data_IF_731773322525
#
_entry.id   IF_731773322525
#
_cell.length_a   1.000
_cell.length_b   1.000
_cell.length_c   1.000
_cell.angle_alpha   90.00
_cell.angle_beta   90.00
_cell.angle_gamma   90.00
#
_symmetry.space_group_name_H-M   'P 1'
#
loop_
_entity.id
_entity.type
_entity.pdbx_description
1 polymer ?
#
# COMPACT_ATOMS: atom_id res chain seq x y z
N UNK A 1 11.08 -13.86 26.42
CA UNK A 1 11.75 -14.87 25.16
C UNK A 1 10.82 -15.17 24.01
N UNK A 2 9.61 -13.87 23.96
CA UNK A 2 8.71 -14.35 22.24
C UNK A 2 9.60 -14.06 21.25
N UNK A 3 10.60 -13.10 21.06
CA UNK A 3 11.04 -12.38 19.82
C UNK A 3 11.98 -13.58 18.94
N UNK A 4 12.40 -14.06 19.43
CA UNK A 4 13.40 -15.21 19.31
C UNK A 4 12.50 -16.22 18.60
N UNK A 5 11.71 -16.84 19.44
CA UNK A 5 10.34 -18.02 19.06
C UNK A 5 9.93 -17.99 17.32
N UNK A 6 9.42 -16.77 17.35
CA UNK A 6 8.77 -16.58 16.06
C UNK A 6 10.11 -16.95 14.64
N UNK A 7 11.42 -15.69 15.13
CA UNK A 7 11.83 -16.11 13.90
C UNK A 7 12.39 -17.52 13.53
N UNK A 8 12.85 -18.30 14.93
CA UNK A 8 13.33 -19.99 14.47
C UNK A 8 12.26 -20.36 14.26
N UNK A 9 10.49 -20.20 14.81
CA UNK A 9 9.95 -21.14 13.84
C UNK A 9 9.30 -20.65 11.98
N UNK A 10 9.50 -19.01 11.74
CA UNK A 10 10.04 -18.87 10.42
C UNK A 10 10.98 -19.58 9.94
N UNK A 11 12.55 -19.66 10.55
CA UNK A 11 13.41 -20.22 9.89
C UNK A 11 13.06 -21.71 9.29
N UNK A 12 12.64 -22.37 10.88
CA UNK A 12 12.85 -24.08 10.80
C UNK A 12 11.43 -24.19 9.64
N UNK A 13 10.36 -23.35 9.47
CA UNK A 13 9.34 -23.84 8.52
C UNK A 13 10.65 -23.32 7.10
N UNK A 14 10.74 -22.51 6.70
CA UNK A 14 11.53 -22.05 5.18
C UNK A 14 12.55 -23.43 5.22
N UNK A 15 13.26 -23.94 6.43
CA UNK A 15 14.11 -25.15 6.08
C UNK A 15 13.21 -26.15 5.73
N UNK A 16 12.49 -26.50 6.28
CA UNK A 16 11.32 -27.60 6.10
C UNK A 16 11.28 -27.51 4.71
N UNK A 17 10.43 -26.17 3.95
CA UNK A 17 9.35 -26.45 3.10
C UNK A 17 10.94 -26.52 1.43
N UNK A 18 12.64 -25.96 1.97
CA UNK A 18 13.35 -26.06 1.13
C UNK A 18 13.90 -27.50 0.88
N UNK A 19 14.08 -28.00 1.71
CA UNK A 19 14.43 -29.52 2.16
C UNK A 19 13.04 -30.39 1.22
N UNK A 20 11.51 -30.22 1.31
CA UNK A 20 10.50 -31.35 0.75
C UNK A 20 10.65 -30.74 -0.42
N UNK A 21 10.72 -29.52 -0.73
CA UNK A 21 10.05 -28.26 -2.33
C UNK A 21 11.07 -28.35 -3.32
N UNK A 22 12.46 -28.35 -2.39
CA UNK A 22 13.59 -27.66 -2.97
C UNK A 22 13.66 -28.24 -4.30
N UNK A 23 13.85 -29.88 -4.51
CA UNK A 23 14.31 -30.65 -5.39
C UNK A 23 13.37 -30.03 -6.40
N UNK A 24 11.79 -30.43 -6.46
CA UNK A 24 11.27 -29.44 -7.27
C UNK A 24 10.71 -28.20 -8.04
N UNK A 25 11.31 -27.59 -7.51
CA UNK A 25 11.73 -25.88 -7.69
C UNK A 25 13.14 -26.30 -8.63
N UNK A 26 14.01 -27.05 -8.88
CA UNK A 26 15.06 -27.23 -9.67
C UNK A 26 15.02 -27.70 -11.11
N UNK A 27 13.84 -28.69 -10.74
CA UNK A 27 13.15 -29.59 -11.73
C UNK A 27 12.22 -28.66 -12.62
N UNK A 28 11.87 -27.08 -12.48
CA UNK A 28 11.26 -26.27 -12.99
C UNK A 28 11.40 -26.01 -14.29
N UNK A 29 11.60 -26.45 -15.57
CA UNK A 29 11.83 -26.32 -16.80
C UNK A 29 10.76 -25.24 -17.06
N UNK A 30 11.25 -24.42 -18.10
CA UNK A 30 10.29 -23.13 -18.47
C UNK A 30 10.51 -23.42 -20.04
N UNK A 31 8.77 -24.26 -20.11
CA UNK A 31 8.63 -24.28 -21.84
C UNK A 31 8.45 -22.85 -22.48
N UNK A 32 7.95 -22.89 -23.88
CA UNK A 32 7.79 -21.93 -24.58
C UNK A 32 6.46 -20.80 -24.07
N UNK A 33 5.23 -21.51 -23.76
CA UNK A 33 4.47 -21.29 -23.42
C UNK A 33 4.59 -20.39 -21.34
N UNK A 34 5.58 -21.18 -21.03
CA UNK A 34 5.46 -20.40 -19.74
C UNK A 34 6.35 -18.78 -19.57
N UNK A 35 6.92 -18.72 -20.87
CA UNK A 35 7.44 -17.68 -21.15
C UNK A 35 6.13 -16.19 -21.56
N UNK A 36 5.29 -16.63 -22.51
CA UNK A 36 4.18 -15.48 -22.52
C UNK A 36 3.36 -15.51 -21.26
N UNK A 37 3.45 -16.72 -20.10
CA UNK A 37 2.71 -16.04 -19.08
C UNK A 37 3.40 -15.57 -18.15
N UNK A 38 4.94 -15.69 -18.11
CA UNK A 38 5.37 -14.63 -17.52
C UNK A 38 5.58 -13.16 -18.06
N UNK A 39 5.69 -13.09 -19.19
CA UNK A 39 5.44 -11.96 -19.92
C UNK A 39 4.13 -11.26 -19.76
N UNK A 40 3.02 -11.56 -19.62
CA UNK A 40 1.71 -11.20 -19.53
C UNK A 40 1.41 -10.93 -18.14
N UNK A 41 2.15 -11.74 -16.35
CA UNK A 41 2.33 -11.26 -16.17
C UNK A 41 3.21 -10.29 -15.32
N UNK A 42 4.17 -10.24 -16.20
CA UNK A 42 4.94 -9.01 -15.89
C UNK A 42 3.87 -7.76 -16.57
N UNK A 43 3.53 -7.48 -17.48
CA UNK A 43 2.77 -6.61 -18.00
C UNK A 43 1.78 -6.13 -17.16
N UNK A 44 0.59 -7.09 -16.65
CA UNK A 44 -0.18 -6.77 -16.09
C UNK A 44 0.18 -6.35 -14.68
N UNK A 45 1.46 -7.03 -14.25
CA UNK A 45 1.53 -6.17 -12.77
C UNK A 45 2.28 -4.56 -13.22
N UNK A 46 2.77 -4.47 -13.83
CA UNK A 46 3.29 -2.82 -14.48
C UNK A 46 2.17 -1.73 -14.79
N UNK A 47 1.27 -2.57 -15.09
CA UNK A 47 -0.39 -1.58 -15.21
C UNK A 47 -0.32 -1.78 -13.96
N UNK A 48 -1.01 -3.08 -12.95
CA UNK A 48 -0.96 -2.31 -12.18
C UNK A 48 -0.76 -1.71 -11.04
N UNK A 49 1.18 -1.91 -11.13
CA UNK A 49 1.77 -0.22 -10.87
C UNK A 49 1.36 1.20 -10.87
N UNK A 50 0.82 1.70 -12.70
CA UNK A 50 0.37 2.46 -13.40
C UNK A 50 -0.77 2.99 -12.78
N UNK A 51 -1.72 1.92 -12.29
CA UNK A 51 -3.40 2.37 -11.84
C UNK A 51 -2.98 2.58 -10.72
N UNK A 52 -2.18 2.37 -9.96
CA UNK A 52 -2.18 2.06 -8.59
C UNK A 52 -1.26 4.12 -8.42
N UNK A 53 -0.64 4.09 -8.93
CA UNK A 53 0.47 5.08 -9.20
C UNK A 53 -1.08 6.89 -9.52
N UNK A 54 -1.86 6.37 -10.05
CA UNK A 54 -3.03 6.95 -10.51
C UNK A 54 -3.80 7.51 -9.73
N UNK A 55 -3.90 6.23 -8.73
CA UNK A 55 -5.37 6.59 -7.26
C UNK A 55 -4.68 6.97 -6.22
N UNK A 56 -3.19 6.90 -5.93
CA UNK A 56 -2.43 7.48 -5.75
C UNK A 56 -2.60 9.26 -5.55
N UNK A 57 -2.66 9.03 -7.07
CA UNK A 57 -2.94 11.16 -7.53
C UNK A 57 -4.11 11.49 -6.84
N UNK A 58 -5.04 10.63 -7.27
CA UNK A 58 -6.79 11.10 -6.98
C UNK A 58 -7.09 11.13 -5.45
N UNK A 59 -6.03 10.53 -4.67
CA UNK A 59 -5.41 10.47 -3.10
C UNK A 59 -5.23 11.53 -2.74
N UNK A 60 -3.91 12.23 -3.77
CA UNK A 60 -3.47 13.62 -3.21
C UNK A 60 -4.37 14.50 -3.78
N UNK A 61 -4.73 14.66 -4.86
CA UNK A 61 -5.78 15.34 -4.92
C UNK A 61 -6.91 15.98 -3.82
N UNK A 62 -7.49 14.76 -3.32
CA UNK A 62 -8.29 14.67 -2.68
C UNK A 62 -8.12 15.12 -1.29
N UNK A 63 -6.61 14.94 -0.95
CA UNK A 63 -6.21 15.73 -0.01
C UNK A 63 -5.08 16.83 0.23
N UNK A 64 -5.92 18.07 -0.76
CA UNK A 64 -5.49 19.37 -1.53
C UNK A 64 -3.86 19.23 -1.42
N UNK A 65 -3.32 18.11 -2.26
CA UNK A 65 -1.56 17.88 -2.34
C UNK A 65 -1.53 17.82 -3.18
N UNK A 66 -2.43 17.99 -4.86
CA UNK A 66 -2.42 17.49 -5.78
C UNK A 66 -0.67 17.11 -6.33
N UNK A 67 -0.36 16.04 -7.40
CA UNK A 67 0.79 16.60 -8.05
C UNK A 67 -0.11 16.12 -9.60
N UNK A 68 0.98 16.67 -10.95
CA UNK A 68 0.35 16.06 -11.77
C UNK A 68 0.17 14.73 -11.90
N UNK A 69 -0.66 13.90 -12.68
CA UNK A 69 -0.86 12.37 -12.79
C UNK A 69 0.29 11.57 -13.41
N UNK A 70 0.78 12.23 -13.93
CA UNK A 70 2.10 11.56 -14.94
C UNK A 70 3.27 11.37 -13.74
N UNK A 71 3.39 12.65 -13.15
CA UNK A 71 4.35 12.84 -12.18
C UNK A 71 4.26 11.95 -10.98
N UNK A 72 2.86 11.40 -10.28
CA UNK A 72 2.58 10.84 -9.56
C UNK A 72 2.92 9.17 -9.64
N UNK A 73 2.19 8.73 -10.99
CA UNK A 73 2.40 7.70 -11.43
C UNK A 73 4.44 7.37 -11.44
N UNK A 74 4.77 8.05 -12.32
CA UNK A 74 6.32 8.09 -11.91
C UNK A 74 7.30 7.66 -10.69
N UNK A 75 6.47 8.80 -9.84
CA UNK A 75 7.36 8.38 -8.42
C UNK A 75 6.63 7.33 -7.70
N UNK A 76 5.34 7.20 -8.00
CA UNK A 76 4.52 5.73 -7.39
C UNK A 76 5.60 4.51 -7.79
N UNK A 77 5.85 4.55 -9.18
CA UNK A 77 6.76 3.52 -9.66
C UNK A 77 8.53 3.32 -9.25
N UNK A 78 8.73 4.31 -9.23
CA UNK A 78 10.11 4.26 -8.85
C UNK A 78 10.36 4.05 -7.39
N UNK A 79 9.40 4.49 -6.35
CA UNK A 79 9.38 4.17 -5.14
C UNK A 79 9.11 2.78 -5.02
N UNK A 80 8.41 2.44 -5.59
CA UNK A 80 8.23 0.79 -5.46
C UNK A 80 9.13 0.31 -5.28
N UNK A 81 9.80 0.33 -6.02
CA UNK A 81 11.35 -0.51 -5.95
C UNK A 81 11.91 -0.47 -4.62
N UNK A 82 11.80 0.70 -3.42
CA UNK A 82 12.32 0.91 -2.43
C UNK A 82 11.64 -0.09 -1.85
N UNK A 83 10.40 -1.24 -1.85
CA UNK A 83 9.70 -1.88 -0.85
C UNK A 83 10.88 -3.54 -0.75
N UNK A 84 11.60 -3.96 -1.97
CA UNK A 84 12.66 -4.73 -1.79
C UNK A 84 14.36 -4.14 -0.90
N UNK A 85 13.82 -2.86 -0.46
CA UNK A 85 15.33 -2.64 0.34
C UNK A 85 14.53 -3.31 1.60
N UNK A 86 15.90 -3.95 2.94
CA UNK A 86 15.39 -3.73 4.09
C UNK A 86 15.23 -2.76 4.91
N UNK A 87 14.20 -3.18 5.90
CA UNK A 87 13.45 -1.81 6.39
C UNK A 87 12.50 -1.90 5.92
N UNK A 88 11.42 -2.36 4.84
CA UNK A 88 10.25 -1.96 4.22
C UNK A 88 9.85 -0.47 4.15
N UNK A 89 9.92 0.48 4.65
CA UNK A 89 9.32 1.78 5.31
C UNK A 89 9.88 2.87 4.07
N UNK A 90 11.01 2.32 3.23
CA UNK A 90 11.57 3.47 2.17
C UNK A 90 10.91 3.80 1.01
N UNK A 91 10.18 2.59 0.87
CA UNK A 91 8.72 3.42 -0.10
C UNK A 91 8.05 4.68 0.43
N UNK A 92 7.78 4.57 2.16
CA UNK A 92 7.02 5.63 2.50
C UNK A 92 7.73 6.71 2.77
N UNK A 93 8.77 6.55 2.94
CA UNK A 93 10.13 7.67 3.18
C UNK A 93 10.36 8.29 1.98
N UNK A 94 10.27 7.69 0.78
CA UNK A 94 10.83 8.55 -0.11
C UNK A 94 9.56 9.77 -0.80
N UNK A 95 8.26 8.85 -0.62
CA UNK A 95 7.00 9.64 -1.19
C UNK A 95 6.93 10.56 -0.63
N UNK A 96 7.10 10.93 1.00
CA UNK A 96 7.32 11.79 1.65
C UNK A 96 8.19 12.81 1.43
N UNK A 97 9.90 12.69 1.18
CA UNK A 97 10.82 13.74 1.02
C UNK A 97 10.19 14.41 -0.25
N UNK A 98 9.66 13.63 -1.68
CA UNK A 98 9.32 13.83 -2.73
C UNK A 98 8.18 15.16 -3.03
N UNK A 99 7.18 14.13 -1.94
CA UNK A 99 5.88 15.78 -1.89
C UNK A 99 6.54 16.62 -1.17
N UNK A 100 7.40 16.71 -0.28
CA UNK A 100 7.90 17.63 0.34
C UNK A 100 8.99 18.88 -0.52
N UNK A 101 9.74 18.06 -1.32
CA UNK A 101 10.99 18.85 -2.47
C UNK A 101 9.62 19.71 -3.08
N UNK A 102 8.19 19.05 -3.53
CA UNK A 102 6.70 19.84 -4.16
C UNK A 102 6.49 20.98 -3.25
N UNK A 103 7.07 21.43 -2.15
CA UNK A 103 6.68 22.17 -1.58
C UNK A 103 5.01 21.68 -0.34
N UNK A 104 5.08 20.64 -0.27
CA UNK A 104 3.58 20.31 0.33
C UNK A 104 4.55 19.66 2.07
N UNK A 105 3.69 19.96 2.64
CA UNK A 105 3.90 20.34 4.58
C UNK A 105 4.02 18.50 4.88
N UNK A 106 4.44 17.98 5.81
CA UNK A 106 4.84 17.24 5.96
C UNK A 106 3.60 16.16 6.56
N UNK A 107 3.01 17.31 7.35
CA UNK A 107 0.95 16.42 7.17
C UNK A 107 0.63 15.85 6.29
N UNK A 108 0.23 16.70 5.12
CA UNK A 108 -0.23 16.50 3.71
C UNK A 108 0.32 15.16 3.36
N UNK A 109 1.99 15.25 3.39
CA UNK A 109 2.37 14.25 2.65
C UNK A 109 2.59 13.21 3.54
N UNK A 110 2.67 12.82 4.61
CA UNK A 110 2.39 11.65 5.44
C UNK A 110 0.82 10.99 5.17
N UNK A 111 0.38 11.95 5.49
CA UNK A 111 -1.37 11.21 5.29
C UNK A 111 -1.90 10.47 3.71
N UNK A 112 -0.89 11.36 2.88
CA UNK A 112 -0.92 10.90 1.38
C UNK A 112 0.07 9.33 1.26
N UNK A 113 0.90 9.21 2.13
CA UNK A 113 1.95 7.94 2.35
C UNK A 113 0.65 6.70 2.84
N UNK A 114 -0.12 7.27 3.64
CA UNK A 114 -0.76 6.45 5.14
C UNK A 114 -1.81 5.89 4.70
N UNK A 115 -2.78 6.76 4.04
CA UNK A 115 -4.01 6.57 3.41
C UNK A 115 -3.95 5.25 2.00
N UNK A 116 -3.12 5.75 1.20
CA UNK A 116 -3.21 4.72 0.01
C UNK A 116 -3.10 3.30 0.51
N UNK A 117 -2.32 2.30 1.46
CA UNK A 117 -2.80 1.14 1.76
C UNK A 117 -3.47 1.05 2.70
N UNK A 118 -4.48 1.97 3.39
CA UNK A 118 -5.40 1.77 4.34
C UNK A 118 -6.86 1.73 3.23
N UNK A 119 -6.53 2.99 2.27
CA UNK A 119 -8.21 2.44 1.03
C UNK A 119 -7.97 1.34 0.15
N UNK A 120 -6.23 0.86 0.47
CA UNK A 120 -6.07 -0.25 -0.24
C UNK A 120 -6.68 -1.63 0.10
N UNK A 121 -6.25 -1.30 1.24
CA UNK A 121 -6.96 -2.46 2.09
C UNK A 121 -8.79 -2.48 2.44
N UNK A 122 -9.17 -1.21 2.23
CA UNK A 122 -10.64 -1.02 2.71
C UNK A 122 -11.41 -1.43 0.92
N UNK A 123 -10.55 -0.96 0.02
CA UNK A 123 -11.09 -1.47 -1.47
C UNK A 123 -11.15 -3.07 -1.33
N UNK A 124 -10.07 -3.72 -1.17
CA UNK A 124 -9.87 -5.25 -0.92
C UNK A 124 -11.31 -5.85 -0.34
N UNK A 125 -11.45 -5.38 1.02
CA UNK A 125 -12.03 -5.96 1.64
C UNK A 125 -13.98 -6.02 1.35
N UNK A 126 -13.79 -4.80 0.34
CA UNK A 126 -14.95 -4.41 0.01
C UNK A 126 -15.60 -5.45 -1.13
N UNK A 127 -14.85 -6.35 -1.83
CA UNK A 127 -14.83 -7.21 -2.99
C UNK A 127 -15.32 -8.45 -2.06
N UNK A 128 -14.86 -8.60 -1.02
CA UNK A 128 -15.04 -9.84 -0.40
C UNK A 128 -17.04 -10.52 -0.47
N UNK A 129 -17.67 -9.62 -0.24
CA UNK A 129 -19.15 -10.42 -0.80
C UNK A 129 -19.14 -10.76 -1.71
N UNK A 130 -18.63 -10.13 -3.06
CA UNK A 130 -18.52 -10.78 -4.24
C UNK A 130 -18.19 -12.48 -3.92
N UNK A 131 -17.98 -12.92 -3.77
CA UNK A 131 -17.49 -14.20 -3.02
C UNK A 131 -17.94 -15.05 -2.52
N UNK A 132 -19.49 -14.60 -2.43
CA UNK A 132 -20.59 -15.74 -1.92
C UNK A 132 -20.54 -15.41 -0.35
N UNK A 133 -21.40 -16.59 0.24
CA UNK A 133 -21.13 -16.67 1.32
C UNK A 133 -20.58 -17.06 2.02
N UNK A 134 -19.47 -16.71 2.67
CA UNK A 134 -18.11 -17.01 3.04
C UNK A 134 -18.28 -16.84 4.92
N UNK A 135 -19.56 -17.30 5.23
CA UNK A 135 -19.58 -17.36 7.03
C UNK A 135 -19.73 -16.14 7.48
N UNK A 136 -20.09 -15.12 6.91
CA UNK A 136 -20.47 -13.89 7.31
C UNK A 136 -19.07 -12.91 7.01
N UNK A 137 -17.94 -13.33 6.28
CA UNK A 137 -16.76 -12.46 6.41
C UNK A 137 -16.76 -11.59 5.23
N UNK A 138 -18.27 -11.29 4.20
CA UNK A 138 -18.35 -9.98 3.31
C UNK A 138 -18.65 -8.98 4.52
N UNK A 139 -19.10 -9.13 5.63
CA UNK A 139 -19.59 -8.25 6.60
C UNK A 139 -18.52 -7.34 7.02
N UNK A 140 -17.28 -8.01 6.66
CA UNK A 140 -15.58 -7.17 6.70
C UNK A 140 -15.38 -6.03 6.28
N UNK A 141 -16.59 -5.76 5.06
CA UNK A 141 -16.36 -5.28 4.02
C UNK A 141 -17.34 -3.81 4.14
N UNK A 142 -18.46 -3.90 4.64
CA UNK A 142 -18.60 -2.28 5.18
C UNK A 142 -18.40 -2.26 6.56
N UNK A 143 -17.93 -2.93 7.55
CA UNK A 143 -16.94 -2.50 8.67
C UNK A 143 -15.51 -1.91 8.44
N UNK A 144 -14.92 -2.34 7.45
CA UNK A 144 -13.77 -1.28 7.12
C UNK A 144 -14.15 -0.33 6.45
N UNK A 145 -14.97 0.31 6.03
CA UNK A 145 -15.59 1.77 5.23
C UNK A 145 -15.97 2.36 6.55
N UNK A 146 -16.22 1.90 7.94
CA UNK A 146 -16.06 2.61 9.21
C UNK A 146 -14.91 3.31 9.57
N UNK A 147 -13.73 3.01 8.89
CA UNK A 147 -12.54 3.30 9.23
C UNK A 147 -12.26 4.21 8.70
N UNK A 148 -12.82 4.84 7.29
CA UNK A 148 -12.82 6.00 6.77
C UNK A 148 -13.64 7.41 7.15
N UNK A 149 -14.82 7.07 8.01
CA UNK A 149 -15.56 7.98 8.22
C UNK A 149 -14.56 9.22 9.09
N UNK A 150 -15.06 10.53 8.76
CA UNK A 150 -15.18 10.99 9.46
C UNK A 150 -14.75 11.24 11.33
N UNK A 151 -14.78 10.62 11.77
CA UNK A 151 -14.79 10.57 13.27
C UNK A 151 -13.98 9.30 13.79
N UNK A 152 -13.60 8.36 12.72
CA UNK A 152 -12.76 7.21 12.62
C UNK A 152 -11.52 7.32 12.40
N UNK A 153 -11.55 7.85 11.18
CA UNK A 153 -10.20 8.45 10.37
C UNK A 153 -8.88 8.61 11.30
N UNK A 154 -9.41 9.95 11.83
CA UNK A 154 -8.30 10.84 12.64
C UNK A 154 -7.57 9.97 13.64
N UNK A 155 -8.26 9.83 14.55
CA UNK A 155 -7.83 8.96 15.87
C UNK A 155 -6.89 6.91 15.52
N UNK A 156 -7.35 6.98 14.30
CA UNK A 156 -6.59 5.48 13.65
C UNK A 156 -5.34 6.16 12.62
N UNK A 157 -5.42 7.01 12.05
CA UNK A 157 -4.31 7.80 11.47
C UNK A 157 -3.18 8.12 12.50
N UNK A 158 -3.61 8.57 13.69
CA UNK A 158 -2.97 9.39 14.49
C UNK A 158 -2.00 7.92 15.54
N UNK A 159 -2.96 7.16 15.51
CA UNK A 159 -2.48 5.65 16.23
C UNK A 159 -1.15 5.00 14.98
N UNK A 160 -1.58 4.48 14.07
CA UNK A 160 -0.89 4.54 13.10
C UNK A 160 0.61 5.29 12.20
N UNK A 161 -0.01 6.35 12.34
CA UNK A 161 1.83 7.55 12.74
C UNK A 161 2.76 7.51 13.61
N UNK A 162 1.85 7.04 14.96
CA UNK A 162 2.75 7.35 16.44
C UNK A 162 3.55 5.42 16.09
N UNK A 163 2.92 4.40 15.84
CA UNK A 163 3.55 3.63 15.79
C UNK A 163 4.65 3.25 14.29
N UNK A 164 4.71 3.64 13.37
CA UNK A 164 5.31 4.16 12.15
C UNK A 164 6.49 5.21 12.58
N UNK A 165 7.66 4.68 12.84
CA UNK A 165 9.06 5.50 12.98
C UNK A 165 9.23 6.05 11.95
N UNK A 166 8.35 6.39 11.29
CA UNK A 166 8.83 7.62 9.90
C UNK A 166 9.40 9.07 10.31
N UNK A 167 9.28 9.58 11.71
CA UNK A 167 9.74 10.82 12.00
C UNK A 167 11.66 10.35 12.15
N UNK A 168 12.04 9.26 12.94
CA UNK A 168 13.13 9.17 13.16
C UNK A 168 13.94 9.18 11.72
N UNK A 169 13.70 8.42 10.42
CA UNK A 169 14.12 8.38 9.12
C UNK A 169 13.64 9.93 8.18
N UNK A 170 12.88 10.67 8.70
CA UNK A 170 13.08 11.97 7.72
C UNK A 170 13.62 13.09 8.55
N UNK A 171 13.52 13.11 9.78
CA UNK A 171 14.52 13.97 10.87
C UNK A 171 13.95 14.95 11.54
N UNK A 172 14.47 15.35 12.37
CA UNK A 172 13.66 16.37 13.73
C UNK A 172 13.03 17.52 12.90
N UNK A 173 13.67 18.18 12.25
CA UNK A 173 13.42 19.38 11.61
C UNK A 173 11.97 19.29 10.52
N UNK A 174 11.38 18.13 10.64
CA UNK A 174 10.18 18.15 9.79
C UNK A 174 8.95 18.15 10.80
N UNK A 175 9.03 18.57 11.97
CA UNK A 175 8.09 18.67 12.82
C UNK A 175 6.77 19.88 13.21
N UNK A 176 7.16 20.82 12.52
CA UNK A 176 6.67 21.92 12.22
C UNK A 176 4.98 21.68 11.10
N UNK A 177 3.85 20.86 12.28
CA UNK A 177 2.51 20.30 12.11
C UNK A 177 1.94 21.72 12.01
N UNK A 178 1.53 21.90 10.85
CA UNK A 178 0.84 23.63 10.50
C UNK A 178 -0.91 23.30 11.47
N UNK A 179 -1.28 24.15 12.04
CA UNK A 179 -2.70 23.90 12.86
C UNK A 179 -4.06 23.77 12.40
N UNK A 180 -3.80 23.44 10.81
CA UNK A 180 -4.85 22.97 9.75
C UNK A 180 -5.37 21.93 10.04
N UNK A 181 -7.00 21.00 9.82
CA UNK A 181 -6.98 19.94 9.85
C UNK A 181 -6.26 19.42 8.06
N UNK A 182 -5.39 18.69 8.52
CA UNK A 182 -4.55 17.69 7.31
C UNK A 182 -5.56 16.91 5.98
N UNK A 183 -6.46 16.78 6.72
CA UNK A 183 -7.27 15.66 6.09
C UNK A 183 -8.86 16.50 6.11
N UNK A 184 -9.00 16.49 4.69
CA UNK A 184 -10.71 16.72 4.24
C UNK A 184 -11.47 16.65 5.20
N UNK A 185 -13.05 17.26 5.24
CA UNK A 185 -14.36 16.56 6.27
C UNK A 185 -14.42 15.42 5.43
N UNK A 186 -14.68 15.40 3.47
CA UNK A 186 -15.38 14.99 3.34
C UNK A 186 -15.38 13.34 3.90
N UNK A 187 -15.95 12.12 3.01
CA UNK A 187 -15.96 11.04 2.77
C UNK A 187 -14.62 10.45 1.64
N UNK A 188 -13.89 10.01 1.63
CA UNK A 188 -12.53 10.00 0.37
C UNK A 188 -13.09 8.84 -0.45
N UNK A 189 -14.30 8.92 -0.95
CA UNK A 189 -15.08 8.49 -2.40
C UNK A 189 -14.74 8.25 -3.19
N UNK A 190 -13.75 9.46 -4.00
CA UNK A 190 -12.62 9.23 -5.41
C UNK A 190 -11.70 8.22 -4.86
N UNK A 191 -10.95 8.61 -4.11
CA UNK A 191 -9.54 7.56 -3.60
C UNK A 191 -10.19 6.36 -3.45
N UNK A 192 -11.05 5.92 -2.57
CA UNK A 192 -12.10 4.91 -2.57
C UNK A 192 -12.09 4.34 -3.66
N UNK A 193 -12.68 4.70 -4.80
CA UNK A 193 -13.37 4.11 -5.93
C UNK A 193 -12.13 3.62 -6.97
N UNK A 194 -10.96 4.53 -6.61
CA UNK A 194 -9.77 4.62 -7.26
C UNK A 194 -8.51 3.44 -7.43
N UNK A 195 -8.74 3.05 -5.80
CA UNK A 195 -8.50 2.08 -5.05
C UNK A 195 -8.93 0.66 -5.53
N UNK A 196 -10.51 0.66 -5.28
CA UNK A 196 -11.12 -0.32 -5.53
C UNK A 196 -10.81 -1.06 -7.47
N UNK A 197 -10.62 0.48 -7.78
CA UNK A 197 -9.91 -0.31 -9.53
C UNK A 197 -8.37 -1.00 -9.74
N UNK A 198 -7.35 -0.34 -8.82
CA UNK A 198 -6.09 -0.70 -8.99
C UNK A 198 -6.34 -2.31 -8.27
N UNK A 199 -6.90 -2.62 -7.12
CA UNK A 199 -7.19 -3.83 -6.51
C UNK A 199 -7.77 -5.01 -7.98
N UNK A 200 -8.95 -4.45 -8.21
CA UNK A 200 -9.89 -5.43 -9.52
C UNK A 200 -8.38 -5.91 -10.42
N UNK A 201 -7.38 -4.84 -10.90
CA UNK A 201 -6.59 -4.83 -12.14
C UNK A 201 -5.56 -5.81 -11.30
N UNK A 202 -5.33 -5.46 -10.42
CA UNK A 202 -4.22 -6.10 -9.20
C UNK A 202 -4.18 -8.06 -9.48
N UNK A 203 -5.54 -8.25 -9.89
CA UNK A 203 -5.86 -9.26 -9.04
C UNK A 203 -6.72 -10.35 -10.47
N UNK A 204 -6.38 -9.62 -11.50
CA UNK A 204 -6.76 -9.88 -12.81
C UNK A 204 -6.02 -11.07 -13.48
N UNK A 205 -4.65 -10.98 -12.84
CA UNK A 205 -3.47 -11.80 -13.42
C UNK A 205 -2.54 -12.32 -12.56
#
# INVERSE_FOLDING_TARGET
MGRWAVSVACLGCLAWAMANQGRQLLELTLGPSDWWLLLAGALVSGVAVAVNGVAWAVLLRWLRCPLPTVQAVVVFARTNVLKYIPGGIWHLAGRIQLLRSHGHGWGQAAMGVLLDPLLMAVAALLLLPLGGWQRGLGLLGPLAVLCLLPGWRAPLLKRLLRRIELPRVVGEAAWEIPPSPVLPGSFPGGPLLAETAFVLVRFLG
#
